data_IF_881454540720
#
_entry.id   IF_881454540720
#
_cell.length_a   1.000
_cell.length_b   1.000
_cell.length_c   1.000
_cell.angle_alpha   90.00
_cell.angle_beta   90.00
_cell.angle_gamma   90.00
#
_symmetry.space_group_name_H-M   'P 1'
#
loop_
_entity.id
_entity.type
_entity.pdbx_description
1 polymer ?
#
# COMPACT_ATOMS: atom_id res chain seq x y z
N UNK A 1 33.27 41.83 -6.31
CA UNK A 1 33.59 40.42 -6.63
C UNK A 1 33.02 39.65 -5.19
N UNK A 2 33.59 39.95 -4.03
CA UNK A 2 33.66 39.10 -3.02
C UNK A 2 31.97 38.51 -2.50
N UNK A 3 31.07 39.56 -3.14
CA UNK A 3 29.66 39.53 -1.96
C UNK A 3 28.83 38.31 -3.66
N UNK A 4 29.28 38.00 -4.88
CA UNK A 4 28.84 37.21 -5.28
C UNK A 4 28.98 35.88 -4.72
N UNK A 5 30.17 35.14 -4.60
CA UNK A 5 30.54 33.82 -4.05
C UNK A 5 29.52 33.26 -2.64
N UNK A 6 29.38 34.39 -1.80
CA UNK A 6 28.45 34.01 -0.80
C UNK A 6 27.16 33.33 -1.10
N UNK A 7 26.86 34.24 -1.95
CA UNK A 7 25.16 33.40 -2.42
C UNK A 7 25.36 32.31 -2.64
N UNK A 8 26.40 31.95 -3.44
CA UNK A 8 26.54 30.42 -4.40
C UNK A 8 26.61 29.77 -3.63
N UNK A 9 27.29 29.15 -2.45
CA UNK A 9 27.74 28.50 -1.10
C UNK A 9 26.38 28.25 -0.54
N UNK A 10 25.84 29.41 -0.27
CA UNK A 10 24.09 29.07 0.41
C UNK A 10 23.05 28.09 -0.05
N UNK A 11 22.89 28.42 -1.65
CA UNK A 11 22.08 27.72 -2.09
C UNK A 11 22.46 26.20 -2.64
N UNK A 12 23.63 26.18 -2.66
CA UNK A 12 24.17 24.71 -2.71
C UNK A 12 23.78 23.96 -0.96
N UNK A 13 23.99 24.45 -0.49
CA UNK A 13 23.96 23.38 0.92
C UNK A 13 22.36 23.12 1.61
N UNK A 14 21.45 24.59 0.71
CA UNK A 14 19.92 24.14 1.00
C UNK A 14 19.18 22.88 0.32
N UNK A 15 19.73 22.65 -1.04
CA UNK A 15 19.47 21.36 -2.10
C UNK A 15 20.20 20.00 -1.60
N UNK A 16 21.61 20.27 -0.66
CA UNK A 16 22.13 19.05 0.21
C UNK A 16 21.17 18.61 1.39
N UNK A 17 19.99 19.33 1.89
CA UNK A 17 19.58 19.01 3.03
C UNK A 17 17.93 18.71 2.57
N UNK A 18 17.11 18.69 1.24
CA UNK A 18 16.25 18.39 0.57
C UNK A 18 16.07 16.61 0.61
N UNK A 19 15.48 16.40 2.19
CA UNK A 19 14.85 15.30 1.71
C UNK A 19 14.00 15.18 0.62
N UNK A 20 14.06 14.16 0.36
CA UNK A 20 12.64 13.81 -0.94
C UNK A 20 11.23 13.61 0.27
N UNK A 21 10.52 14.59 -0.05
CA UNK A 21 8.98 14.48 0.32
C UNK A 21 8.94 12.70 0.48
N UNK A 22 8.74 12.45 1.90
CA UNK A 22 8.88 10.95 1.81
C UNK A 22 7.13 10.50 2.11
N UNK A 23 6.47 10.03 1.20
CA UNK A 23 5.10 9.38 0.09
C UNK A 23 4.47 8.37 1.26
N UNK A 24 4.29 8.92 2.55
CA UNK A 24 3.64 8.33 3.86
C UNK A 24 1.97 8.16 3.18
N UNK A 25 1.19 7.13 4.22
CA UNK A 25 -0.04 7.09 3.71
C UNK A 25 -0.75 8.47 3.63
N UNK A 26 -0.39 9.51 4.42
CA UNK A 26 -1.25 10.79 4.71
C UNK A 26 -1.06 11.73 2.93
N UNK A 27 0.11 11.03 2.16
CA UNK A 27 0.48 11.84 1.15
C UNK A 27 -1.10 11.80 -0.11
N UNK A 28 -1.22 13.01 -0.80
CA UNK A 28 -2.14 12.68 -1.80
C UNK A 28 -1.87 11.08 -2.63
N UNK A 29 -3.17 10.60 -2.89
CA UNK A 29 -3.44 9.32 -3.74
C UNK A 29 -3.07 9.75 -4.67
N UNK A 30 -2.27 8.47 -5.16
CA UNK A 30 -1.70 8.58 -6.22
C UNK A 30 -2.46 8.30 -7.26
N UNK A 31 -3.11 8.20 -8.65
CA UNK A 31 -3.91 7.69 -9.75
C UNK A 31 -3.90 6.01 -9.85
N UNK A 32 -4.35 5.52 -10.11
CA UNK A 32 -4.45 3.65 -10.24
C UNK A 32 -4.02 3.95 -11.60
N UNK A 33 -3.12 2.66 -11.90
CA UNK A 33 -2.74 2.71 -13.48
C UNK A 33 -2.63 3.95 -14.36
N UNK A 34 -1.77 4.88 -13.60
CA UNK A 34 -1.62 6.19 -13.93
C UNK A 34 -2.57 6.88 -14.37
N UNK A 35 -3.84 6.91 -14.43
CA UNK A 35 -5.08 7.14 -15.07
C UNK A 35 -6.49 7.11 -14.19
N UNK A 36 -6.52 6.46 -13.19
CA UNK A 36 -7.84 6.31 -12.81
C UNK A 36 -7.22 6.89 -11.03
N UNK A 37 -8.67 8.17 -11.26
CA UNK A 37 -8.53 8.70 -9.69
C UNK A 37 -9.19 7.67 -8.69
N UNK A 38 -8.65 7.87 -7.15
CA UNK A 38 -8.47 6.83 -6.37
C UNK A 38 -8.86 7.91 -5.05
N UNK A 39 -9.95 7.12 -4.04
CA UNK A 39 -9.67 7.57 -2.51
C UNK A 39 -9.03 6.99 -1.80
N UNK A 40 -8.51 7.13 -0.68
CA UNK A 40 -8.26 6.43 0.65
C UNK A 40 -8.89 6.19 1.46
N UNK A 41 -9.56 4.85 1.57
CA UNK A 41 -10.44 4.13 1.98
C UNK A 41 -10.17 3.60 3.73
N UNK A 42 -9.25 3.39 3.83
CA UNK A 42 -8.62 2.14 4.79
C UNK A 42 -6.92 2.24 4.96
N UNK A 43 -6.60 2.83 6.27
CA UNK A 43 -5.11 2.29 7.05
C UNK A 43 -4.87 0.66 7.65
N UNK A 44 -3.97 0.45 7.28
CA UNK A 44 -4.15 -0.48 8.55
C UNK A 44 -2.27 -0.20 8.99
N UNK A 45 -1.93 -0.84 10.39
CA UNK A 45 -0.79 -0.62 10.83
C UNK A 45 -0.24 -2.40 11.28
N UNK A 46 1.24 -1.90 11.52
CA UNK A 46 1.39 -3.45 11.89
C UNK A 46 2.19 -4.17 11.09
N UNK A 47 1.83 -4.23 9.60
CA UNK A 47 2.17 -4.98 8.69
C UNK A 47 4.38 -5.94 9.07
N UNK A 48 3.76 -7.07 9.28
CA UNK A 48 5.03 -8.07 8.57
C UNK A 48 5.08 -8.69 7.65
N UNK A 49 6.50 -8.24 7.45
CA UNK A 49 6.45 -9.17 5.71
C UNK A 49 7.76 -9.62 5.76
N UNK A 50 8.32 -10.62 5.74
CA UNK A 50 9.61 -11.44 5.94
C UNK A 50 9.83 -12.72 5.05
N UNK A 51 10.59 -13.67 4.85
CA UNK A 51 10.66 -14.89 4.43
C UNK A 51 9.55 -15.55 4.54
N UNK A 52 8.89 -16.05 5.12
CA UNK A 52 7.83 -16.63 6.01
C UNK A 52 6.54 -16.09 6.29
N UNK A 53 6.23 -14.40 6.73
CA UNK A 53 5.38 -13.70 7.01
C UNK A 53 4.81 -12.72 5.45
N UNK A 54 3.06 -13.40 5.25
CA UNK A 54 3.06 -12.28 4.48
C UNK A 54 1.90 -11.41 4.64
N UNK A 55 1.37 -10.15 4.40
CA UNK A 55 0.44 -9.51 4.40
C UNK A 55 -0.89 -10.28 3.37
N UNK A 56 -1.86 -10.01 3.93
CA UNK A 56 -3.14 -10.44 3.30
C UNK A 56 -3.69 -9.51 3.68
N UNK A 57 -4.94 -8.66 2.30
CA UNK A 57 -6.22 -7.84 2.35
C UNK A 57 -6.98 -8.82 1.68
N UNK A 58 -8.05 -9.01 2.17
CA UNK A 58 -9.26 -8.66 1.42
C UNK A 58 -10.51 -8.13 1.35
N UNK A 59 -10.62 -7.43 0.37
CA UNK A 59 -11.84 -6.15 0.36
C UNK A 59 -12.87 -6.83 -0.35
N UNK A 60 -14.46 -6.39 -0.30
CA UNK A 60 -15.47 -6.85 -0.76
C UNK A 60 -16.24 -5.56 -1.27
N UNK A 61 -16.47 -5.75 -2.44
CA UNK A 61 -16.81 -4.23 -3.15
C UNK A 61 -18.53 -4.42 -2.55
N UNK A 62 -19.19 -3.50 -2.39
CA UNK A 62 -21.01 -3.28 -1.60
C UNK A 62 -21.33 -2.06 -3.06
N UNK A 63 -20.25 -1.80 -3.59
CA UNK A 63 -21.16 -1.35 -5.30
C UNK A 63 -21.99 -2.23 -6.06
N UNK A 64 -23.33 -1.40 -6.11
CA UNK A 64 -24.07 -1.90 -7.02
C UNK A 64 -24.02 -2.09 -8.78
N UNK A 65 -23.58 -0.78 -9.06
CA UNK A 65 -23.86 -0.39 -10.24
C UNK A 65 -22.75 0.08 -11.49
N UNK A 66 -21.26 0.43 -10.63
CA UNK A 66 -20.13 -0.20 -11.35
C UNK A 66 -19.32 -0.81 -11.22
N UNK A 67 -18.10 -0.91 -11.78
CA UNK A 67 -17.16 -1.33 -11.40
C UNK A 67 -15.85 -0.52 -10.37
N UNK A 68 -15.35 -1.06 -9.47
CA UNK A 68 -14.40 -0.90 -8.35
C UNK A 68 -13.01 -1.33 -8.75
N UNK A 69 -12.59 0.22 -8.96
CA UNK A 69 -10.97 -0.32 -9.08
C UNK A 69 -10.55 0.03 -7.73
N UNK A 70 -9.34 -1.30 -7.42
CA UNK A 70 -9.00 -0.74 -5.86
C UNK A 70 -7.36 -1.14 -5.88
N UNK A 71 -6.67 -1.08 -5.23
CA UNK A 71 -5.38 -1.36 -4.76
C UNK A 71 -4.57 -1.14 -3.29
N UNK A 72 -4.00 -1.55 -3.21
CA UNK A 72 -3.12 -1.62 -1.89
C UNK A 72 -2.05 -1.38 -2.27
N UNK A 73 -1.34 -0.30 -1.31
CA UNK A 73 -0.19 0.56 -1.13
C UNK A 73 0.18 -0.30 0.35
N UNK A 74 1.68 -0.35 0.03
CA UNK A 74 2.18 -1.00 1.44
C UNK A 74 3.30 0.20 1.30
N UNK A 75 3.67 0.36 3.14
CA UNK A 75 4.68 1.51 3.91
C UNK A 75 5.84 0.35 4.46
N UNK A 76 6.68 1.00 4.27
CA UNK A 76 8.13 0.55 5.48
C UNK A 76 7.89 1.63 6.65
N UNK A 77 8.28 0.60 7.91
CA UNK A 77 8.38 2.14 8.96
C UNK A 77 8.45 3.60 8.90
N UNK A 78 9.53 3.98 7.68
CA UNK A 78 9.71 5.45 7.73
C UNK A 78 8.93 5.69 6.77
N UNK A 79 7.56 5.50 6.45
CA UNK A 79 6.75 5.67 5.23
C UNK A 79 7.11 5.64 3.85
N UNK A 80 8.40 4.76 3.70
CA UNK A 80 8.38 4.84 2.00
C UNK A 80 7.68 3.49 1.20
N UNK A 81 7.12 4.02 0.27
CA UNK A 81 6.50 3.22 -0.25
C UNK A 81 7.26 2.56 -0.87
N UNK A 82 6.21 0.89 -1.06
CA UNK A 82 7.23 -0.33 -1.43
C UNK A 82 6.45 -1.11 -3.08
N UNK A 83 5.33 -0.53 -2.92
CA UNK A 83 4.66 -0.49 -4.84
C UNK A 83 4.08 0.58 -4.84
N UNK A 84 4.24 0.41 -6.39
CA UNK A 84 3.54 1.42 -7.21
C UNK A 84 2.56 0.74 -8.08
N UNK A 85 1.06 1.53 -7.25
CA UNK A 85 0.38 1.59 -7.76
C UNK A 85 -0.29 2.71 -9.42
N UNK A 86 0.64 3.21 -9.42
CA UNK A 86 0.42 3.92 -10.60
C UNK A 86 0.93 3.11 -11.91
N UNK A 87 2.25 2.54 -11.26
CA UNK A 87 2.62 1.64 -12.04
C UNK A 87 1.36 0.46 -12.56
N UNK A 88 0.40 -0.36 -11.71
CA UNK A 88 -0.35 -0.70 -11.74
C UNK A 88 0.01 -2.21 -11.46
N UNK A 89 1.14 -1.74 -10.05
CA UNK A 89 1.33 -3.07 -8.68
C UNK A 89 0.49 -3.08 -7.57
N UNK A 90 -0.28 -3.97 -8.09
CA UNK A 90 -1.36 -4.21 -6.63
C UNK A 90 -2.72 -3.37 -7.03
N UNK A 91 -3.55 -3.20 -8.22
CA UNK A 91 -4.34 -3.01 -8.55
C UNK A 91 -5.15 -4.17 -9.17
N UNK A 92 -6.23 -3.71 -9.22
CA UNK A 92 -7.13 -4.48 -9.04
C UNK A 92 -8.65 -3.90 -9.92
N UNK A 93 -9.28 -4.66 -10.82
CA UNK A 93 -11.25 -4.19 -11.33
C UNK A 93 -11.41 -5.38 -10.34
N UNK A 94 -12.68 -4.75 -9.29
CA UNK A 94 -13.96 -5.89 -9.38
C UNK A 94 -14.83 -5.11 -9.73
N UNK A 95 -15.54 -6.41 -10.67
CA UNK A 95 -16.56 -6.31 -12.13
C UNK A 95 -17.78 -6.66 -11.81
N UNK A 96 -18.42 -6.74 -10.19
CA UNK A 96 -19.55 -6.97 -10.02
C UNK A 96 -19.66 -6.61 -8.12
N UNK A 97 -20.76 -7.07 -7.92
CA UNK A 97 -21.63 -6.32 -6.50
C UNK A 97 -21.05 -7.61 -6.17
N UNK A 98 -20.67 -7.61 -4.46
CA UNK A 98 -20.29 -8.24 -3.43
C UNK A 98 -18.90 -9.35 -3.96
N UNK A 99 -18.25 -8.86 -5.52
CA UNK A 99 -16.88 -9.61 -5.50
C UNK A 99 -16.14 -8.82 -4.08
N UNK A 100 -15.41 -10.36 -4.18
CA UNK A 100 -14.23 -10.27 -2.96
C UNK A 100 -12.59 -10.86 -3.73
N UNK A 101 -11.95 -9.39 -3.45
CA UNK A 101 -10.65 -9.95 -4.01
C UNK A 101 -9.45 -9.81 -3.03
N UNK A 102 -8.99 -10.90 -2.94
CA UNK A 102 -7.31 -10.92 -1.91
C UNK A 102 -6.14 -10.18 -2.42
N UNK A 103 -5.98 -9.87 -1.87
CA UNK A 103 -4.54 -8.95 -2.22
C UNK A 103 -3.65 -9.87 -1.57
N UNK A 104 -2.41 -10.31 -2.17
CA UNK A 104 -1.00 -10.57 -1.23
C UNK A 104 0.40 -10.06 -1.42
N UNK A 105 0.68 -9.79 -0.24
CA UNK A 105 1.88 -8.94 -0.17
C UNK A 105 3.15 -10.24 0.46
N UNK A 106 4.09 -10.07 0.15
CA UNK A 106 5.46 -11.13 0.34
C UNK A 106 6.51 -10.44 -0.52
N UNK A 107 7.19 -11.35 0.18
CA UNK A 107 8.68 -11.18 0.05
C UNK A 107 8.87 -12.41 -1.06
N UNK A 108 9.82 -12.64 -2.22
CA UNK A 108 10.03 -13.05 -2.72
C UNK A 108 10.55 -14.23 -2.13
N UNK A 109 11.85 -13.77 -1.19
CA UNK A 109 13.28 -14.37 -1.04
C UNK A 109 12.54 -15.59 0.47
N UNK A 110 11.81 -16.41 0.13
CA UNK A 110 11.11 -17.19 1.01
C UNK A 110 10.78 -18.76 0.73
N UNK A 111 10.81 -19.76 1.24
CA UNK A 111 10.13 -20.69 1.16
C UNK A 111 8.79 -20.88 1.14
N UNK A 112 7.96 -20.23 0.43
CA UNK A 112 6.28 -20.07 -0.22
C UNK A 112 5.92 -21.19 -0.70
N UNK A 113 4.98 -21.72 -0.11
CA UNK A 113 4.31 -23.10 0.17
C UNK A 113 3.03 -22.76 -0.68
N UNK A 114 2.38 -21.73 -0.72
CA UNK A 114 0.83 -21.52 -0.91
C UNK A 114 0.56 -20.11 -1.52
N UNK A 115 -0.16 -19.49 -2.56
CA UNK A 115 -0.56 -17.92 -2.52
C UNK A 115 -2.06 -18.02 -2.27
N UNK A 116 -2.40 -17.36 -1.56
CA UNK A 116 -3.44 -16.56 -0.83
C UNK A 116 -4.36 -15.45 -1.82
N UNK A 117 -3.56 -14.72 -2.65
CA UNK A 117 -4.07 -13.55 -3.05
C UNK A 117 -4.73 -13.96 -4.86
N UNK A 118 -5.54 -13.58 -4.82
CA UNK A 118 -6.41 -12.92 -6.56
C UNK A 118 -5.22 -12.05 -7.24
N UNK A 119 -4.72 -11.08 -6.44
CA UNK A 119 -3.15 -10.22 -6.38
C UNK A 119 -2.19 -10.40 -6.11
N UNK A 120 -0.73 -10.59 -6.16
CA UNK A 120 -0.09 -10.83 -5.68
C UNK A 120 0.76 -8.96 -5.82
N UNK A 121 1.49 -8.87 -4.57
CA UNK A 121 2.56 -7.98 -4.86
C UNK A 121 3.70 -8.53 -4.70
N UNK A 122 4.76 -8.82 -5.41
CA UNK A 122 5.80 -9.55 -5.24
C UNK A 122 6.74 -8.35 -4.82
N UNK A 123 8.27 -8.80 -3.81
CA UNK A 123 9.34 -8.38 -4.37
C UNK A 123 9.17 -6.74 -3.31
N UNK A 124 8.19 -6.67 -2.02
CA UNK A 124 8.88 -5.37 -1.32
C UNK A 124 9.43 -5.40 -0.29
N UNK A 125 10.00 -6.93 -0.30
CA UNK A 125 11.35 -6.72 1.08
C UNK A 125 10.64 -6.81 2.23
N UNK A 126 12.14 -6.85 3.15
CA UNK A 126 11.33 -7.29 5.05
C UNK A 126 10.71 -6.14 5.16
N UNK A 127 9.37 -6.24 5.91
CA UNK A 127 9.02 -5.28 6.36
C UNK A 127 8.37 -5.35 8.09
N UNK A 128 9.35 -4.93 8.68
CA UNK A 128 9.11 -5.36 10.31
C UNK A 128 7.88 -5.03 11.39
N UNK A 129 8.03 -3.41 10.58
CA UNK A 129 6.84 -2.27 11.65
C UNK A 129 5.90 -1.86 9.97
N UNK A 130 5.62 -2.07 9.22
CA UNK A 130 5.09 -1.76 8.30
C UNK A 130 3.36 -1.17 8.25
N UNK A 131 2.97 -0.32 7.67
CA UNK A 131 1.64 -0.21 7.37
C UNK A 131 1.20 -0.07 6.30
N UNK A 132 0.13 -0.36 5.86
CA UNK A 132 -0.71 -0.18 4.33
C UNK A 132 -2.07 0.69 4.05
N UNK A 133 -2.21 1.16 2.84
CA UNK A 133 -3.24 1.79 2.59
C UNK A 133 -4.09 1.40 1.56
N UNK A 134 -5.67 1.47 1.55
CA UNK A 134 -6.19 0.79 0.58
C UNK A 134 -6.99 1.98 0.09
N UNK A 135 -6.70 1.35 -1.27
CA UNK A 135 -7.31 2.80 -2.35
C UNK A 135 -8.81 2.52 -3.31
N UNK A 136 -9.09 3.13 -3.39
CA UNK A 136 -10.48 2.76 -4.19
C UNK A 136 -11.56 4.03 -5.22
N UNK A 137 -12.17 3.63 -6.24
CA UNK A 137 -13.01 4.42 -6.78
C UNK A 137 -14.26 4.52 -6.35
N UNK A 138 -14.65 3.64 -5.48
CA UNK A 138 -15.66 3.79 -4.29
C UNK A 138 -15.31 3.63 -3.07
N UNK A 139 -15.69 4.42 -2.24
CA UNK A 139 -16.07 4.32 -0.89
C UNK A 139 -16.89 2.89 -0.53
N UNK A 140 -17.73 2.67 -1.07
CA UNK A 140 -18.86 1.28 -1.24
C UNK A 140 -17.93 0.10 -0.75
N UNK A 141 -17.21 -0.28 0.34
CA UNK A 141 -16.63 -1.84 0.37
C UNK A 141 -16.11 -1.34 1.68
N UNK A 142 -16.26 -3.18 1.89
CA UNK A 142 -15.53 -3.78 3.29
C UNK A 142 -14.13 -4.13 3.24
N UNK A 143 -13.53 -4.20 3.84
CA UNK A 143 -11.72 -4.50 4.29
C UNK A 143 -11.42 -5.38 5.33
N UNK A 144 -11.01 -6.16 5.36
CA UNK A 144 -10.15 -7.22 6.32
C UNK A 144 -8.92 -7.50 6.10
N UNK A 145 -7.87 -7.40 6.93
CA UNK A 145 -6.47 -7.73 6.77
C UNK A 145 -6.10 -9.26 7.73
N UNK A 146 -4.85 -9.21 7.10
CA UNK A 146 -3.97 -9.83 8.48
C UNK A 146 -2.37 -10.52 8.17
N UNK A 147 -1.27 -10.27 9.00
CA UNK A 147 -0.09 -11.08 8.62
C UNK A 147 -0.44 -12.73 8.93
N UNK A 148 -0.12 -13.40 8.07
CA UNK A 148 0.06 -14.70 7.37
C UNK A 148 0.98 -15.82 7.61
N UNK A 149 1.39 -16.54 7.79
CA UNK A 149 2.15 -17.63 8.14
C UNK A 149 2.63 -18.19 6.70
N UNK A 150 3.32 -18.02 5.99
CA UNK A 150 3.32 -18.62 4.18
C UNK A 150 4.02 -20.19 4.27
N UNK A 151 4.46 -20.59 5.46
CA UNK A 151 5.03 -21.30 5.18
C UNK A 151 4.97 -22.87 5.80
N UNK A 152 3.64 -23.11 6.01
CA UNK A 152 2.76 -24.16 6.31
C UNK A 152 1.14 -23.48 5.55
N UNK A 153 0.86 -25.54 5.09
CA UNK A 153 -0.91 -25.65 5.10
C UNK A 153 -1.68 -26.49 5.33
N UNK A 154 -2.26 -25.97 6.58
CA UNK A 154 -2.90 -24.75 6.79
C UNK A 154 -1.97 -23.38 7.86
N UNK A 155 -2.07 -22.27 7.72
CA UNK A 155 -1.04 -21.12 8.18
C UNK A 155 -0.96 -21.65 9.62
N UNK A 156 0.38 -21.58 9.89
CA UNK A 156 0.77 -21.93 11.44
C UNK A 156 -0.03 -20.79 12.73
N UNK A 157 -0.14 -19.29 12.04
CA UNK A 157 -0.63 -18.57 12.62
C UNK A 157 -1.31 -17.42 11.74
N UNK A 158 -2.36 -16.70 12.24
CA UNK A 158 -3.21 -15.71 11.18
C UNK A 158 -3.41 -14.50 12.22
N UNK A 159 -3.04 -12.95 12.29
CA UNK A 159 -3.23 -12.16 12.98
C UNK A 159 -3.51 -10.99 12.32
N UNK A 160 -4.86 -11.25 12.53
CA UNK A 160 -5.89 -9.74 12.41
C UNK A 160 -5.40 -8.53 12.54
N UNK A 161 -4.83 -7.35 11.27
CA UNK A 161 -4.87 -5.66 11.57
C UNK A 161 -5.83 -5.16 11.36
N UNK A 162 -5.76 -4.00 12.51
CA UNK A 162 -6.94 -2.86 12.83
C UNK A 162 -6.85 -2.12 11.53
N UNK A 163 -7.75 -2.28 11.07
CA UNK A 163 -8.25 -1.23 9.83
C UNK A 163 -8.94 -0.18 10.26
N UNK A 164 -8.23 1.18 10.07
CA UNK A 164 -8.97 2.68 10.57
C UNK A 164 -9.40 3.07 8.69
N UNK A 165 -10.38 3.39 8.35
CA UNK A 165 -11.82 3.54 7.91
C UNK A 165 -11.64 5.20 7.50
N UNK A 166 -10.98 5.65 6.60
CA UNK A 166 -10.75 7.44 6.55
C UNK A 166 -11.99 7.86 5.68
N UNK A 167 -12.88 8.74 7.01
CA UNK A 167 -14.27 9.10 6.55
C UNK A 167 -14.22 11.01 6.11
N UNK A 168 -12.96 11.27 5.82
CA UNK A 168 -12.72 12.32 5.04
C UNK A 168 -11.42 12.62 4.61
N UNK A 169 -10.96 13.07 3.64
CA UNK A 169 -9.70 13.66 3.33
C UNK A 169 -9.64 14.74 2.85
N UNK A 170 -8.65 15.32 3.93
CA UNK A 170 -8.65 16.91 4.10
C UNK A 170 -7.91 17.29 2.69
N UNK A 171 -8.18 17.87 1.82
CA UNK A 171 -7.80 18.48 0.36
C UNK A 171 -6.64 19.28 0.71
N UNK A 172 -5.41 18.80 0.00
CA UNK A 172 -4.24 19.83 0.08
C UNK A 172 -4.38 21.19 -0.58
#
# INVERSE_FOLDING_TARGET
MARVMSLAAAFAVAFAFARAAQAGPADPVPLLNGTTRATHVFTGSGVRIDANTGLVVLCTSLEKSKDVMMAVEVYQWDATVLNDVATGIGVSLMTAPGRTITWEVKNDGGGIAYTFGDVSIPSVGNVFQGSFRVLSTSTKITCSAANIDRTNSPPNFVWPLNLIAKTKQKGV
#
